data_IF_530763707079
#
_entry.id   IF_530763707079
#
_cell.length_a   1.000
_cell.length_b   1.000
_cell.length_c   1.000
_cell.angle_alpha   90.00
_cell.angle_beta   90.00
_cell.angle_gamma   90.00
#
_symmetry.space_group_name_H-M   'P 1'
#
loop_
_entity.id
_entity.type
_entity.pdbx_description
1 polymer ?
#
# COMPACT_ATOMS: atom_id res chain seq x y z
N UNK A 1 -33.36 -15.87 -13.40
CA UNK A 1 -31.61 -15.83 -13.55
C UNK A 1 -31.14 -16.08 -12.56
N UNK A 2 -30.00 -16.86 -11.96
CA UNK A 2 -29.39 -17.32 -11.27
C UNK A 2 -28.19 -16.11 -11.22
N UNK A 3 -27.85 -15.28 -10.86
CA UNK A 3 -27.29 -14.64 -10.33
C UNK A 3 -26.36 -14.83 -9.94
N UNK A 4 -25.13 -14.92 -10.71
CA UNK A 4 -23.61 -15.72 -10.27
C UNK A 4 -22.95 -14.93 -8.92
N UNK A 5 -22.97 -16.00 -8.34
CA UNK A 5 -22.73 -15.48 -7.15
C UNK A 5 -21.18 -14.83 -6.53
N UNK A 6 -20.18 -15.68 -7.30
CA UNK A 6 -19.02 -15.09 -7.85
C UNK A 6 -19.17 -13.37 -8.25
N UNK A 7 -19.58 -13.25 -9.30
CA UNK A 7 -19.65 -11.83 -10.15
C UNK A 7 -20.87 -11.00 -9.23
N UNK A 8 -21.54 -11.25 -8.27
CA UNK A 8 -22.13 -10.28 -7.02
C UNK A 8 -20.65 -10.21 -5.96
N UNK A 9 -20.08 -11.25 -5.58
CA UNK A 9 -18.92 -10.74 -4.81
C UNK A 9 -18.05 -9.86 -4.74
N UNK A 10 -17.04 -10.09 -6.54
CA UNK A 10 -16.84 -9.27 -7.25
C UNK A 10 -17.09 -8.14 -7.29
N UNK A 11 -18.34 -7.49 -7.88
CA UNK A 11 -19.04 -6.53 -7.67
C UNK A 11 -19.05 -5.57 -6.50
N UNK A 12 -19.41 -6.10 -5.27
CA UNK A 12 -19.23 -5.79 -3.67
C UNK A 12 -18.28 -5.30 -3.40
N UNK A 13 -17.30 -6.30 -3.63
CA UNK A 13 -15.53 -5.71 -3.18
C UNK A 13 -15.18 -4.52 -4.14
N UNK A 14 -15.29 -4.41 -5.42
CA UNK A 14 -15.22 -3.68 -6.14
C UNK A 14 -15.64 -1.96 -6.19
N UNK A 15 -17.03 -1.72 -5.66
CA UNK A 15 -17.84 -0.78 -5.49
C UNK A 15 -17.42 -0.18 -3.73
N UNK A 16 -16.85 -1.81 -3.15
CA UNK A 16 -16.66 -0.51 -1.64
C UNK A 16 -15.08 -0.08 -1.63
N UNK A 17 -14.31 -0.83 -2.66
CA UNK A 17 -13.02 0.36 -3.00
C UNK A 17 -13.12 1.36 -3.48
N UNK A 18 -13.71 1.61 -4.54
CA UNK A 18 -14.65 2.80 -5.58
C UNK A 18 -14.94 4.00 -4.11
N UNK A 19 -15.53 3.59 -3.37
CA UNK A 19 -16.61 4.09 -1.94
C UNK A 19 -15.39 5.13 -1.15
N UNK A 20 -14.08 3.98 -0.88
CA UNK A 20 -13.12 4.15 -0.28
C UNK A 20 -12.49 5.31 -0.75
N UNK A 21 -12.09 4.97 -2.30
CA UNK A 21 -11.47 5.76 -3.13
C UNK A 21 -12.17 7.58 -3.23
N UNK A 22 -12.96 7.58 -3.37
CA UNK A 22 -13.92 8.42 -3.69
C UNK A 22 -14.08 9.26 -2.07
N UNK A 23 -14.51 8.89 -0.95
CA UNK A 23 -15.37 9.08 0.16
C UNK A 23 -14.29 8.90 1.36
N UNK A 24 -13.48 8.33 1.51
CA UNK A 24 -12.44 7.56 2.08
C UNK A 24 -12.92 6.39 3.01
N UNK A 25 -12.38 5.54 3.75
CA UNK A 25 -12.42 4.70 4.52
C UNK A 25 -13.72 4.93 5.48
N UNK A 26 -13.74 6.28 6.37
CA UNK A 26 -14.63 6.35 7.46
C UNK A 26 -15.81 6.53 7.47
N UNK A 27 -16.64 6.53 5.53
CA UNK A 27 -17.50 6.85 5.11
C UNK A 27 -18.38 5.46 4.38
N UNK A 28 -17.14 4.01 4.43
CA UNK A 28 -17.58 3.10 4.01
C UNK A 28 -18.65 2.39 4.40
N UNK A 29 -20.13 2.22 4.09
CA UNK A 29 -21.07 1.38 4.46
C UNK A 29 -21.67 0.65 3.64
N UNK A 30 -21.91 -0.68 4.10
CA UNK A 30 -21.89 -2.10 3.68
C UNK A 30 -23.15 -1.85 2.97
N UNK A 31 -24.05 -1.11 4.00
CA UNK A 31 -25.65 -0.76 3.29
C UNK A 31 -25.54 0.30 1.74
N UNK A 32 -25.01 1.47 1.93
CA UNK A 32 -24.84 2.27 0.66
C UNK A 32 -24.12 1.36 -0.50
N UNK A 33 -22.77 0.23 -0.52
CA UNK A 33 -22.57 -0.57 -1.14
C UNK A 33 -23.79 -1.59 -1.51
N UNK A 34 -24.00 -2.03 -0.78
CA UNK A 34 -25.25 -2.81 -1.47
C UNK A 34 -26.60 -2.26 -2.66
N UNK A 35 -27.07 -1.11 -1.90
CA UNK A 35 -27.93 -0.10 -2.71
C UNK A 35 -27.40 0.25 -4.31
N UNK A 36 -26.16 0.62 -4.42
CA UNK A 36 -25.62 0.99 -5.17
C UNK A 36 -25.20 -0.40 -6.09
N UNK A 37 -25.18 -1.30 -5.89
CA UNK A 37 -25.06 -2.79 -6.66
C UNK A 37 -26.23 -3.71 -6.82
N UNK A 38 -27.15 -3.07 -6.36
CA UNK A 38 -28.82 -2.49 -6.57
C UNK A 38 -29.33 -4.49 -5.76
N UNK A 39 -28.49 -4.34 -5.04
CA UNK A 39 -29.61 -5.82 -4.07
C UNK A 39 -29.61 -5.16 -2.70
N UNK A 40 -30.62 -6.22 -1.96
CA UNK A 40 -31.21 -5.70 -0.58
C UNK A 40 -30.06 -5.94 0.35
N UNK A 41 -30.05 -5.26 1.31
CA UNK A 41 -28.88 -5.03 2.83
C UNK A 41 -28.51 -6.01 3.37
N UNK A 42 -28.47 -7.21 3.32
CA UNK A 42 -28.81 -8.74 3.89
C UNK A 42 -27.96 -9.09 2.49
N UNK A 43 -27.82 -9.11 1.33
CA UNK A 43 -27.17 -9.53 0.55
C UNK A 43 -25.48 -9.51 0.32
N UNK A 44 -24.79 -9.39 1.08
CA UNK A 44 -23.45 -8.98 1.45
C UNK A 44 -22.95 -9.37 2.47
N UNK A 45 -23.51 -9.91 3.46
CA UNK A 45 -23.82 -10.50 4.49
C UNK A 45 -23.65 -12.54 4.33
N UNK A 46 -23.99 -12.48 3.43
CA UNK A 46 -24.15 -14.14 2.15
C UNK A 46 -23.08 -14.22 1.97
N UNK A 47 -21.70 -12.90 1.74
CA UNK A 47 -20.57 -13.22 1.08
C UNK A 47 -19.50 -13.14 2.11
N UNK A 48 -19.79 -12.47 2.93
CA UNK A 48 -18.80 -11.78 4.01
C UNK A 48 -19.61 -11.85 5.14
N UNK A 49 -18.64 -12.52 6.21
CA UNK A 49 -19.17 -12.86 7.39
C UNK A 49 -19.54 -11.34 8.44
N UNK A 50 -18.88 -10.32 8.61
CA UNK A 50 -19.25 -9.01 9.13
C UNK A 50 -18.24 -8.05 8.33
N UNK A 51 -18.42 -6.75 9.28
CA UNK A 51 -18.15 -5.48 8.28
C UNK A 51 -16.54 -5.62 8.19
N UNK A 52 -15.68 -6.57 9.14
CA UNK A 52 -14.21 -6.49 8.98
C UNK A 52 -13.20 -7.19 8.56
N UNK A 53 -14.36 -8.36 7.92
CA UNK A 53 -14.19 -9.13 6.71
C UNK A 53 -14.25 -9.00 5.53
N UNK A 54 -15.59 -7.80 5.48
CA UNK A 54 -15.54 -7.60 4.03
C UNK A 54 -14.27 -6.05 4.10
N UNK A 55 -14.09 -5.28 5.20
CA UNK A 55 -13.23 -4.42 4.68
C UNK A 55 -11.77 -4.50 4.54
N UNK A 56 -11.24 -6.16 4.89
CA UNK A 56 -10.15 -6.12 4.76
C UNK A 56 -9.87 -7.18 3.09
N UNK A 57 -11.51 -7.47 2.89
CA UNK A 57 -11.16 -7.70 1.04
C UNK A 57 -10.97 -6.49 -0.08
N UNK A 58 -11.88 -5.62 0.52
CA UNK A 58 -11.59 -4.03 0.13
C UNK A 58 -10.16 -3.31 0.13
N UNK A 59 -9.41 -3.44 1.04
CA UNK A 59 -8.50 -3.19 1.28
C UNK A 59 -7.51 -3.63 0.43
N UNK A 60 -7.59 -5.86 0.65
CA UNK A 60 -7.31 -6.26 -0.27
C UNK A 60 -7.25 -5.69 -2.22
N UNK A 61 -8.41 -5.21 -2.38
CA UNK A 61 -8.30 -4.86 -3.90
C UNK A 61 -7.57 -3.40 -3.66
N UNK A 62 -7.18 -2.47 -2.74
CA UNK A 62 -6.42 -1.06 -2.92
C UNK A 62 -5.46 -1.99 -2.90
N UNK A 63 -4.97 -2.82 -2.38
CA UNK A 63 -3.42 -3.18 -2.46
C UNK A 63 -2.72 -3.49 -3.81
N UNK A 64 -3.79 -4.23 -4.65
CA UNK A 64 -3.60 -4.76 -6.14
C UNK A 64 -3.81 -3.17 -6.59
N UNK A 65 -4.34 -2.38 -6.27
CA UNK A 65 -4.37 -1.13 -7.47
C UNK A 65 -2.94 -0.60 -6.61
N UNK A 66 -2.68 -0.30 -5.72
CA UNK A 66 -1.29 0.46 -5.21
C UNK A 66 0.12 -0.21 -5.28
N UNK A 67 -0.60 -1.54 -5.52
CA UNK A 67 0.82 -2.68 -6.83
C UNK A 67 1.16 -2.34 -8.02
N UNK A 68 0.28 -1.57 -8.66
CA UNK A 68 0.14 -0.97 -10.27
C UNK A 68 0.92 0.72 -10.01
N UNK A 69 0.85 0.83 -9.06
CA UNK A 69 1.44 2.14 -8.91
C UNK A 69 2.87 1.76 -8.36
N UNK A 70 3.15 1.30 -7.58
CA UNK A 70 4.41 0.65 -7.35
C UNK A 70 4.90 0.40 -7.79
N UNK A 71 4.76 -0.34 -9.22
CA UNK A 71 5.63 -1.27 -9.85
C UNK A 71 5.31 -0.41 -11.36
N UNK A 72 4.97 0.82 -11.33
CA UNK A 72 5.05 2.15 -12.72
C UNK A 72 6.32 2.28 -13.30
N UNK A 73 6.96 1.73 -14.20
CA UNK A 73 8.41 1.44 -15.09
C UNK A 73 9.27 0.82 -14.29
N UNK A 74 8.85 -0.09 -13.08
CA UNK A 74 9.99 -0.35 -12.67
C UNK A 74 10.25 -1.52 -13.17
N UNK A 75 11.61 -2.17 -13.63
CA UNK A 75 12.01 -3.50 -14.23
C UNK A 75 13.11 -3.72 -14.13
N UNK A 76 13.52 -5.01 -15.03
CA UNK A 76 15.09 -5.18 -14.70
C UNK A 76 16.08 -4.74 -14.90
N UNK A 77 15.67 -3.75 -16.26
CA UNK A 77 17.03 -2.84 -16.48
C UNK A 77 17.82 -1.85 -15.17
N UNK A 78 16.60 -1.78 -14.16
CA UNK A 78 17.11 -1.05 -13.15
C UNK A 78 17.59 -1.88 -12.46
N UNK A 79 18.81 -1.85 -11.58
CA UNK A 79 19.30 -2.25 -10.36
C UNK A 79 18.34 -2.21 -9.57
N UNK A 80 18.49 -3.20 -8.30
CA UNK A 80 17.36 -3.03 -6.90
C UNK A 80 18.07 -1.45 -6.37
N UNK A 81 18.57 -0.76 -6.29
CA UNK A 81 18.87 0.40 -6.03
C UNK A 81 17.87 1.25 -6.49
N UNK A 82 18.41 1.23 -7.58
CA UNK A 82 16.94 1.96 -8.46
C UNK A 82 16.10 1.96 -8.90
N UNK A 83 15.54 0.50 -8.61
CA UNK A 83 13.82 -0.07 -8.85
C UNK A 83 13.74 0.64 -7.01
N UNK A 84 14.10 0.75 -5.81
CA UNK A 84 13.44 1.12 -4.94
C UNK A 84 13.41 2.59 -5.15
N UNK A 85 14.37 3.57 -5.78
CA UNK A 85 14.10 5.05 -5.58
C UNK A 85 13.21 5.25 -6.45
N UNK A 86 12.48 4.49 -7.74
CA UNK A 86 11.43 4.72 -8.69
C UNK A 86 10.09 4.56 -7.75
N UNK A 87 10.14 3.19 -7.17
CA UNK A 87 9.14 2.64 -6.35
C UNK A 87 8.49 3.93 -5.08
N UNK A 88 10.16 4.33 -4.90
CA UNK A 88 9.71 5.41 -3.18
C UNK A 88 8.95 6.92 -4.46
N UNK A 89 9.31 6.94 -5.12
CA UNK A 89 8.36 8.21 -6.25
C UNK A 89 7.40 7.56 -6.47
N UNK A 90 6.94 6.31 -6.73
CA UNK A 90 5.73 6.40 -7.38
C UNK A 90 4.69 5.94 -5.99
N UNK A 91 5.38 5.62 -4.47
CA UNK A 91 4.79 5.53 -3.56
C UNK A 91 3.93 7.37 -3.46
N UNK A 92 5.47 8.36 -3.32
CA UNK A 92 4.59 9.58 -3.09
C UNK A 92 3.69 9.90 -4.11
N UNK A 93 3.61 9.27 -5.28
CA UNK A 93 2.74 10.03 -6.72
C UNK A 93 1.04 8.84 -6.32
N UNK A 94 1.01 7.86 -5.33
CA UNK A 94 -0.03 7.39 -5.32
C UNK A 94 -0.68 8.19 -3.81
N UNK A 95 0.23 8.57 -3.05
CA UNK A 95 -0.04 9.43 -2.18
C UNK A 95 -0.69 10.66 -2.28
N UNK A 96 -0.23 11.41 -3.81
CA UNK A 96 -0.83 12.74 -3.93
C UNK A 96 -1.94 12.30 -4.78
N UNK A 97 -2.28 11.26 -5.56
CA UNK A 97 -2.90 10.96 -6.39
C UNK A 97 -4.16 10.06 -5.73
N UNK A 98 -4.05 9.02 -4.51
CA UNK A 98 -5.18 8.06 -3.97
C UNK A 98 -5.07 8.41 -2.84
N UNK A 99 -5.08 9.58 -3.05
CA UNK A 99 -5.33 10.03 -1.35
C UNK A 99 -5.97 9.48 -0.26
N UNK A 100 -7.32 8.90 0.01
CA UNK A 100 -8.24 8.31 0.06
C UNK A 100 -7.36 6.84 0.70
N UNK A 101 -7.18 6.09 -0.76
CA UNK A 101 -6.73 4.66 -0.60
C UNK A 101 -5.29 5.01 -0.21
N UNK A 102 -4.16 6.19 -0.09
CA UNK A 102 -3.67 5.87 0.75
C UNK A 102 -3.47 6.21 2.28
N UNK A 103 -4.37 6.38 2.82
CA UNK A 103 -4.82 6.96 4.13
C UNK A 103 -5.57 5.54 4.80
N UNK A 104 -6.04 5.13 3.75
CA UNK A 104 -6.47 3.33 4.37
C UNK A 104 -6.02 2.58 4.54
N UNK A 105 -4.71 2.58 3.43
CA UNK A 105 -3.74 1.45 3.60
C UNK A 105 -2.63 1.45 4.50
N UNK A 106 -2.43 3.24 4.62
CA UNK A 106 -1.05 3.34 5.34
C UNK A 106 -0.94 4.26 6.44
N UNK A 107 -1.96 5.14 6.98
CA UNK A 107 -2.87 5.57 8.21
C UNK A 107 -3.22 5.12 9.25
N UNK A 108 -4.93 4.49 8.27
CA UNK A 108 -5.54 4.37 9.12
C UNK A 108 -5.70 2.42 9.72
N UNK A 109 -5.41 1.89 8.64
CA UNK A 109 -5.06 0.17 9.15
C UNK A 109 -3.94 -0.41 8.51
N UNK A 110 -2.68 0.44 8.55
CA UNK A 110 -1.41 -0.06 8.30
C UNK A 110 -1.07 -2.00 8.91
N UNK A 111 -1.30 -1.61 10.07
CA UNK A 111 -0.75 -3.12 11.11
C UNK A 111 -2.07 -3.78 11.55
N UNK A 112 -2.59 -3.53 10.85
CA UNK A 112 -4.52 -4.74 11.27
C UNK A 112 -4.37 -6.01 9.98
N UNK A 113 -3.49 -6.35 9.57
CA UNK A 113 -3.59 -7.22 8.64
C UNK A 113 -2.09 -7.75 8.33
N UNK A 114 -0.98 -7.28 9.70
CA UNK A 114 0.28 -7.55 9.82
C UNK A 114 0.49 -8.21 11.31
N UNK A 115 1.78 -8.75 11.02
CA UNK A 115 2.42 -9.20 12.46
C UNK A 115 3.72 -8.30 12.09
N UNK A 116 3.89 -7.62 13.11
CA UNK A 116 5.41 -7.11 13.59
C UNK A 116 6.39 -8.06 14.32
N UNK A 117 7.40 -8.74 13.97
CA UNK A 117 7.98 -9.25 15.54
C UNK A 117 9.20 -8.94 15.25
N UNK A 118 10.21 -9.22 16.47
CA UNK A 118 11.68 -8.38 16.11
C UNK A 118 12.25 -8.93 14.87
N UNK A 119 11.73 -9.84 14.09
CA UNK A 119 13.36 -9.82 13.17
C UNK A 119 12.14 -10.42 11.72
N UNK A 120 11.03 -9.99 11.93
CA UNK A 120 10.35 -9.95 10.45
C UNK A 120 9.28 -9.34 10.75
N UNK A 121 8.52 -8.55 9.83
CA UNK A 121 7.20 -8.97 9.16
C UNK A 121 6.50 -9.54 8.24
N UNK A 122 5.05 -10.10 8.92
CA UNK A 122 4.40 -10.95 8.47
C UNK A 122 2.97 -10.55 7.95
N UNK A 123 2.38 -11.02 6.67
CA UNK A 123 1.30 -10.80 6.14
C UNK A 123 0.05 -11.70 6.32
N UNK A 124 -1.17 -11.50 7.15
CA UNK A 124 -1.96 -12.54 7.45
C UNK A 124 -3.53 -12.35 6.32
N UNK A 125 -3.32 -11.12 5.45
CA UNK A 125 -4.02 -10.87 4.59
C UNK A 125 -3.61 -10.91 3.26
N UNK A 126 -4.13 -10.75 1.91
CA UNK A 126 -3.40 -10.62 0.63
C UNK A 126 -3.22 -9.68 0.34
N UNK A 127 -2.00 -8.94 0.62
CA UNK A 127 -1.26 -7.25 0.10
C UNK A 127 -0.15 -7.51 -0.64
N UNK A 128 -0.66 -7.47 -1.96
CA UNK A 128 1.03 -7.81 -2.86
C UNK A 128 1.68 -6.46 -3.11
N UNK A 129 1.13 -5.43 -3.05
CA UNK A 129 2.12 -3.76 -2.99
C UNK A 129 3.45 -3.88 -1.49
N UNK A 130 2.54 -5.05 -0.28
CA UNK A 130 3.58 -4.49 0.51
C UNK A 130 4.63 -6.06 0.56
N UNK A 131 4.07 -6.84 -0.18
CA UNK A 131 4.88 -8.15 -0.42
C UNK A 131 5.99 -7.80 -1.93
N UNK A 132 5.59 -7.16 -2.62
CA UNK A 132 6.27 -6.81 -2.98
C UNK A 132 7.72 -5.89 -2.77
N UNK A 133 7.02 -4.57 -2.13
CA UNK A 133 7.74 -4.16 -1.78
C UNK A 133 9.09 -4.78 -0.52
N UNK A 134 8.53 -5.58 0.07
CA UNK A 134 9.56 -6.24 1.13
C UNK A 134 10.30 -7.16 0.43
N UNK A 135 9.84 -7.48 -0.86
CA UNK A 135 10.78 -8.62 -1.81
C UNK A 135 12.17 -7.87 -2.28
N UNK A 136 12.10 -6.59 -2.73
CA UNK A 136 12.79 -5.75 -3.20
C UNK A 136 13.92 -5.43 -2.29
N UNK A 137 13.08 -4.68 -1.22
CA UNK A 137 14.05 -4.18 -0.10
C UNK A 137 15.03 -5.37 0.78
N UNK A 138 13.99 -6.73 0.39
CA UNK A 138 15.41 -7.78 0.89
C UNK A 138 16.32 -8.28 0.38
N UNK A 139 16.27 -8.18 -0.95
CA UNK A 139 17.02 -8.00 -2.31
C UNK A 139 18.21 -6.91 -1.88
N UNK A 140 17.84 -5.74 -2.11
CA UNK A 140 18.95 -4.63 -1.58
C UNK A 140 19.09 -5.27 -0.07
N UNK A 141 19.00 -5.72 0.82
CA UNK A 141 19.69 -6.14 1.79
C UNK A 141 20.71 -6.92 1.67
N UNK A 142 20.61 -8.18 1.03
CA UNK A 142 21.43 -9.73 0.21
C UNK A 142 22.55 -8.41 -0.44
N UNK A 143 22.10 -8.14 -1.11
CA UNK A 143 23.07 -7.37 -2.13
C UNK A 143 23.90 -6.43 -2.02
N UNK A 144 23.50 -5.54 -0.81
CA UNK A 144 24.92 -4.25 0.05
C UNK A 144 25.10 -4.66 1.20
N UNK A 145 25.30 -6.71 1.76
CA UNK A 145 25.50 -7.10 2.88
C UNK A 145 24.91 -5.87 4.37
N UNK A 146 23.89 -5.45 4.06
CA UNK A 146 23.31 -4.67 5.07
C UNK A 146 23.31 -5.43 6.45
N UNK A 147 23.71 -5.13 7.15
CA UNK A 147 23.30 -5.85 8.54
C UNK A 147 22.04 -5.63 9.42
N UNK A 148 21.74 -6.14 10.49
CA UNK A 148 19.91 -6.24 11.34
C UNK A 148 19.53 -6.99 10.65
N UNK A 149 18.01 -6.84 11.46
CA UNK A 149 16.92 -7.80 11.02
C UNK A 149 16.16 -7.44 9.53
N UNK A 150 15.35 -8.46 9.15
CA UNK A 150 14.46 -8.22 7.68
C UNK A 150 13.69 -6.94 8.69
N UNK A 151 13.00 -7.04 9.73
CA UNK A 151 12.22 -6.29 10.28
C UNK A 151 12.62 -4.59 10.11
N UNK A 152 13.67 -4.24 10.82
CA UNK A 152 14.27 -3.15 11.08
C UNK A 152 15.06 -2.55 9.47
N UNK A 153 15.10 -3.09 8.44
CA UNK A 153 15.17 -2.20 6.78
C UNK A 153 13.45 -1.86 6.49
N UNK A 154 12.87 -2.88 6.77
CA UNK A 154 11.66 -2.86 6.46
C UNK A 154 11.02 -1.70 7.01
N UNK A 155 10.98 -1.84 8.03
CA UNK A 155 10.50 -0.41 9.13
C UNK A 155 11.36 1.02 8.81
N UNK A 156 12.37 0.87 8.57
CA UNK A 156 13.02 2.18 8.53
C UNK A 156 12.65 2.45 7.35
N UNK A 157 12.62 1.99 5.88
CA UNK A 157 12.79 2.23 4.50
C UNK A 157 11.24 2.77 4.90
N UNK A 158 10.17 1.68 5.21
CA UNK A 158 8.69 2.03 5.33
C UNK A 158 8.29 3.35 6.29
N UNK A 159 8.98 3.57 7.25
CA UNK A 159 8.78 4.90 7.78
C UNK A 159 9.25 6.24 7.54
N UNK A 160 10.41 6.33 6.87
CA UNK A 160 11.12 6.80 6.06
C UNK A 160 10.11 7.83 4.56
N UNK A 161 9.65 6.38 3.82
CA UNK A 161 8.92 6.84 2.40
C UNK A 161 7.50 7.62 2.74
N UNK A 162 6.75 7.13 3.65
CA UNK A 162 5.48 7.07 4.58
C UNK A 162 5.27 8.63 5.24
N UNK A 163 6.57 9.25 5.31
CA UNK A 163 6.95 10.17 6.36
C UNK A 163 7.01 11.47 5.53
N UNK A 164 7.93 11.00 4.36
CA UNK A 164 8.04 11.95 2.82
C UNK A 164 6.47 12.02 2.35
N UNK A 165 6.06 10.97 2.12
CA UNK A 165 4.66 11.09 1.38
C UNK A 165 3.40 12.08 1.86
N UNK A 166 3.27 12.07 3.44
CA UNK A 166 3.07 13.07 4.33
C UNK A 166 3.33 14.44 4.25
N UNK A 167 4.67 14.29 4.05
CA UNK A 167 5.24 16.21 3.97
C UNK A 167 5.00 16.32 2.46
N UNK A 168 4.93 15.65 1.48
CA UNK A 168 4.68 15.89 0.39
C UNK A 168 3.24 16.60 0.12
N UNK A 169 2.23 15.90 0.86
CA UNK A 169 1.01 16.32 0.94
C UNK A 169 0.40 17.09 2.28
N UNK A 170 1.59 17.75 2.79
CA UNK A 170 0.98 18.62 3.58
C UNK A 170 1.39 20.12 2.68
N UNK A 171 1.24 21.49 3.37
CA UNK A 171 1.24 22.81 2.60
C UNK A 171 2.77 22.97 2.64
N UNK A 172 3.72 22.84 2.91
CA UNK A 172 5.18 22.85 2.89
C UNK A 172 5.13 21.57 1.29
N UNK A 173 4.01 20.80 1.16
CA UNK A 173 4.68 19.87 -0.24
C UNK A 173 4.84 20.63 -1.26
N UNK A 174 4.33 22.26 -1.53
CA UNK A 174 4.51 22.98 -2.62
C UNK A 174 6.12 23.29 -3.38
N UNK A 175 6.90 22.69 -2.34
CA UNK A 175 8.48 22.46 -2.64
C UNK A 175 9.10 21.52 -3.20
N UNK A 176 8.14 20.71 -3.09
CA UNK A 176 8.77 19.11 -3.39
C UNK A 176 8.15 18.81 -4.84
N UNK A 177 9.00 18.93 -6.26
CA UNK A 177 8.69 18.43 -7.35
C UNK A 177 9.19 17.24 -7.53
N UNK A 178 9.34 16.83 -8.59
CA UNK A 178 9.50 15.22 -9.15
C UNK A 178 10.97 14.77 -8.67
N UNK A 179 12.13 15.78 -9.08
CA UNK A 179 13.20 15.74 -9.50
C UNK A 179 13.79 15.99 -7.45
N UNK A 180 12.79 16.76 -6.68
CA UNK A 180 13.22 16.49 -5.51
C UNK A 180 12.97 15.25 -4.85
N UNK A 181 11.79 14.46 -4.63
CA UNK A 181 11.45 13.30 -4.57
C UNK A 181 11.99 12.11 -4.46
N UNK A 182 12.93 12.47 -6.13
CA UNK A 182 14.22 11.25 -6.05
C UNK A 182 14.92 11.65 -5.54
N UNK A 183 15.26 12.57 -5.32
CA UNK A 183 16.87 12.90 -5.37
C UNK A 183 16.93 13.14 -3.17
N UNK A 184 15.79 12.84 -2.71
CA UNK A 184 15.28 12.75 -1.37
C UNK A 184 15.34 11.13 -1.14
N UNK A 185 14.60 10.85 -1.97
CA UNK A 185 14.40 9.19 -1.82
C UNK A 185 16.13 8.55 -2.34
N UNK A 186 16.71 9.06 -3.13
CA UNK A 186 17.97 8.37 -3.69
C UNK A 186 19.20 8.60 -2.25
N UNK A 187 19.20 10.10 -1.81
CA UNK A 187 20.06 10.11 -1.07
C UNK A 187 19.63 9.46 0.33
N UNK A 188 18.44 9.19 1.00
CA UNK A 188 18.17 8.69 1.92
C UNK A 188 18.66 7.35 1.78
N UNK A 189 18.76 6.28 0.77
CA UNK A 189 18.81 4.75 0.48
C UNK A 189 20.35 5.01 0.20
N UNK A 190 20.92 5.93 0.10
CA UNK A 190 22.51 6.19 0.32
C UNK A 190 23.15 6.20 1.26
N UNK A 191 22.43 6.99 2.43
CA UNK A 191 22.95 7.30 3.67
C UNK A 191 22.56 6.23 4.50
N UNK A 192 21.87 5.31 3.96
CA UNK A 192 21.36 4.18 4.76
C UNK A 192 22.23 3.33 4.57
N UNK A 193 22.40 2.81 3.47
CA UNK A 193 23.52 2.11 2.86
C UNK A 193 24.42 1.52 3.19
N UNK A 194 25.12 3.22 3.52
CA UNK A 194 26.14 3.57 4.00
C UNK A 194 26.80 3.54 5.14
N UNK A 195 25.61 3.62 6.02
CA UNK A 195 25.88 3.78 7.62
C UNK A 195 25.13 2.38 8.23
N UNK A 196 24.64 1.41 7.54
CA UNK A 196 24.15 0.04 7.42
C UNK A 196 25.77 -1.21 7.30
N UNK A 197 26.23 -0.85 6.38
CA UNK A 197 27.49 -1.61 6.17
C UNK A 197 28.74 -1.50 7.41
N UNK A 198 28.62 -2.66 8.21
CA UNK A 198 29.65 -2.20 9.55
C UNK A 198 29.38 -4.11 9.36
#
# INVERSE_FOLDING_TARGET
MKRNTAELKEKLIATGAEEIRTRGVDQLSIRTVAQRCGVTHGAPYKHFENKDVYLQVVLERLSEIFLKYLTKGVDSSLDVRGQLVLMGCNFVEFAQKETNSFEALFIKFPFNYMELTRDSISVNAHLPGFEHFKSVVLELKSNMNISGSEAEILVHIWSFITGLAVLVRSPIGDNFNSNTIEETVSTMLDIYVKGAKQ
#
